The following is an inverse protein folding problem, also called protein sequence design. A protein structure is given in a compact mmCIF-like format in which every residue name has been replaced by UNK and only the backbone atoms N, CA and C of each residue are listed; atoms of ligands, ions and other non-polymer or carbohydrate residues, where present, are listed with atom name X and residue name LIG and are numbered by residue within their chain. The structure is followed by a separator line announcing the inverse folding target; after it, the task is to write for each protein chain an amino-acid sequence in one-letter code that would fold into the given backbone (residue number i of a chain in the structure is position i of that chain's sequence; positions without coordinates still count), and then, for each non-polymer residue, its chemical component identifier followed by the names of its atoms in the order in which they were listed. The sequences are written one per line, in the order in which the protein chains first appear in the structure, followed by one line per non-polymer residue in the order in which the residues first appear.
data_IF_292114096747
#
_entry.id   IF_292114096747
#
_cell.length_a   1.000
_cell.length_b   1.000
_cell.length_c   1.000
_cell.angle_alpha   90.00
_cell.angle_beta   90.00
_cell.angle_gamma   90.00
#
_symmetry.space_group_name_H-M   'P 1'
#
loop_
_entity.id
_entity.type
_entity.pdbx_description
1 polymer ?
#
# COMPACT_ATOMS: atom_id res chain seq x y z
N UNK A 1 22.79 -15.65 26.87
CA UNK A 1 22.97 -15.70 25.43
C UNK A 1 23.43 -14.32 24.88
N UNK A 2 24.79 -14.36 24.74
CA UNK A 2 25.09 -12.82 24.06
C UNK A 2 24.33 -12.48 22.85
N UNK A 3 23.58 -11.86 22.93
CA UNK A 3 22.91 -11.19 21.97
C UNK A 3 24.13 -10.14 20.30
N UNK A 4 24.10 -10.84 19.89
CA UNK A 4 25.27 -10.14 18.70
C UNK A 4 24.78 -9.43 17.98
N UNK A 5 25.35 -7.89 18.21
CA UNK A 5 25.35 -7.14 17.98
C UNK A 5 24.94 -6.95 16.28
N UNK A 6 23.41 -6.94 15.43
CA UNK A 6 23.66 -6.94 14.30
C UNK A 6 24.34 -5.94 13.39
N UNK A 7 25.19 -6.75 12.26
CA UNK A 7 25.91 -6.18 11.23
C UNK A 7 24.67 -5.73 10.11
N UNK A 8 25.30 -4.15 10.00
CA UNK A 8 24.04 -3.28 8.86
C UNK A 8 24.97 -2.85 7.80
N UNK A 9 24.31 -3.10 6.97
CA UNK A 9 24.67 -2.42 5.08
C UNK A 9 24.04 -1.22 5.30
N UNK A 10 24.23 -0.16 4.25
CA UNK A 10 23.38 0.91 3.90
C UNK A 10 23.61 0.88 2.75
N UNK A 11 22.56 1.09 1.45
CA UNK A 11 22.93 1.53 0.15
C UNK A 11 21.67 2.56 -0.32
N UNK A 12 22.15 3.80 -0.68
CA UNK A 12 21.64 4.45 -0.88
C UNK A 12 21.64 5.06 -2.33
N UNK A 13 20.11 4.79 -3.04
CA UNK A 13 19.85 5.84 -4.24
C UNK A 13 19.76 6.72 -4.05
N UNK A 14 20.79 7.59 -3.98
CA UNK A 14 21.02 9.00 -3.32
C UNK A 14 20.74 10.13 -4.47
N UNK A 15 20.61 9.95 -5.67
CA UNK A 15 19.35 10.65 -6.82
C UNK A 15 18.16 10.98 -6.12
N UNK A 16 17.68 9.88 -6.48
CA UNK A 16 16.06 9.57 -6.29
C UNK A 16 15.84 10.18 -4.72
N UNK A 17 17.05 10.20 -3.71
CA UNK A 17 16.49 10.52 -2.64
C UNK A 17 16.87 11.92 -2.37
N UNK A 18 17.84 12.45 -2.53
CA UNK A 18 18.35 14.31 -2.85
C UNK A 18 17.34 15.03 -3.43
N UNK A 19 16.94 14.42 -4.85
CA UNK A 19 15.43 14.97 -5.79
C UNK A 19 13.84 15.04 -4.57
N UNK A 20 13.80 13.89 -4.04
CA UNK A 20 12.65 13.78 -3.34
C UNK A 20 12.58 14.78 -2.16
N UNK A 21 14.07 14.46 -1.49
CA UNK A 21 13.97 16.12 -0.03
C UNK A 21 13.55 17.25 -1.05
N UNK A 22 14.36 17.74 -2.18
CA UNK A 22 14.75 19.04 -2.69
C UNK A 22 12.94 19.20 -2.90
N UNK A 23 11.94 18.38 -3.06
CA UNK A 23 11.04 18.29 -3.76
C UNK A 23 9.85 18.81 -2.38
N UNK A 24 9.84 18.08 -1.19
CA UNK A 24 9.79 17.91 0.07
C UNK A 24 9.63 19.22 1.06
N UNK A 25 10.92 19.64 1.01
CA UNK A 25 12.01 20.61 1.50
C UNK A 25 12.26 21.69 0.63
N UNK A 26 11.32 22.44 0.14
CA UNK A 26 11.88 23.33 -1.38
C UNK A 26 12.92 24.54 -0.77
N UNK A 27 12.52 25.34 0.45
CA UNK A 27 13.00 25.87 1.15
C UNK A 27 14.34 25.49 2.50
N UNK A 28 14.60 24.47 1.86
CA UNK A 28 15.81 24.44 2.73
C UNK A 28 17.12 23.51 2.46
N UNK A 29 17.97 24.58 2.09
CA UNK A 29 19.10 24.20 1.87
C UNK A 29 19.56 22.83 2.60
N UNK A 30 19.92 21.98 1.41
CA UNK A 30 20.79 20.31 1.76
C UNK A 30 19.57 19.37 2.77
N UNK A 31 18.01 19.75 2.74
CA UNK A 31 17.54 18.87 3.30
C UNK A 31 17.49 17.58 3.70
N UNK A 32 18.49 16.33 2.87
CA UNK A 32 18.57 15.44 3.29
C UNK A 32 19.89 15.35 3.83
N UNK A 33 19.50 14.93 5.56
CA UNK A 33 20.54 15.17 6.43
C UNK A 33 20.88 13.68 6.45
N UNK A 34 22.38 13.46 5.98
CA UNK A 34 22.93 12.05 6.38
C UNK A 34 22.97 11.44 7.67
N UNK A 35 23.51 12.65 8.95
CA UNK A 35 23.51 12.09 10.04
C UNK A 35 21.86 11.40 10.85
N UNK A 36 20.82 11.96 10.36
CA UNK A 36 19.27 11.24 10.88
C UNK A 36 19.41 10.02 10.13
N UNK A 37 20.05 9.83 9.23
CA UNK A 37 19.60 8.14 8.50
C UNK A 37 20.95 7.37 9.21
N UNK A 38 21.67 8.05 9.18
CA UNK A 38 23.01 6.69 9.54
C UNK A 38 23.15 6.60 11.45
N UNK A 39 22.38 7.90 12.70
CA UNK A 39 22.10 7.58 13.45
C UNK A 39 21.01 6.55 13.93
N UNK A 40 20.31 6.78 12.90
CA UNK A 40 18.58 5.54 12.56
C UNK A 40 19.36 4.37 12.42
N UNK A 41 20.55 4.23 12.00
CA UNK A 41 20.71 3.09 11.49
C UNK A 41 21.47 2.28 12.29
N UNK A 42 22.63 2.54 13.12
CA UNK A 42 23.46 2.69 14.23
C UNK A 42 22.52 2.33 15.56
N UNK A 43 21.05 2.80 15.78
CA UNK A 43 19.99 2.22 16.48
C UNK A 43 19.92 0.71 16.42
N UNK A 44 20.48 0.70 15.12
CA UNK A 44 19.93 -1.36 14.83
C UNK A 44 21.47 -2.12 14.81
N UNK A 45 22.35 -1.23 14.85
CA UNK A 45 23.73 -1.86 15.39
C UNK A 45 24.79 -1.38 14.60
N UNK A 46 25.81 -2.27 14.30
CA UNK A 46 27.30 -1.80 13.76
C UNK A 46 27.09 -1.12 12.66
N UNK A 47 27.29 -0.30 11.83
CA UNK A 47 27.11 -0.07 10.08
C UNK A 47 28.38 -0.76 10.12
N UNK A 48 28.74 -1.66 8.99
CA UNK A 48 29.92 -1.97 7.97
C UNK A 48 29.83 -1.64 6.81
N UNK A 49 29.12 -1.29 6.08
CA UNK A 49 28.82 -0.84 4.65
C UNK A 49 28.05 0.61 4.55
N UNK A 50 28.61 1.20 4.00
CA UNK A 50 27.77 2.47 3.63
C UNK A 50 28.22 2.88 2.01
N UNK A 51 27.20 2.52 1.33
CA UNK A 51 27.44 2.82 0.24
C UNK A 51 26.47 4.29 -0.65
N UNK A 52 26.70 4.96 -1.23
CA UNK A 52 25.99 6.00 -2.04
C UNK A 52 26.20 5.78 -3.53
N UNK A 53 24.89 5.90 -4.17
CA UNK A 53 24.73 5.86 -5.84
C UNK A 53 23.87 7.08 -6.20
N UNK A 54 24.73 8.05 -7.17
CA UNK A 54 24.62 8.85 -7.76
C UNK A 54 25.56 9.68 -9.01
N UNK A 55 25.09 10.39 -9.72
CA UNK A 55 26.10 11.36 -10.58
C UNK A 55 26.49 12.47 -9.78
N UNK A 56 27.37 12.63 -9.04
CA UNK A 56 27.83 13.43 -8.33
C UNK A 56 28.74 14.33 -8.70
N UNK A 57 28.26 14.62 -10.59
CA UNK A 57 28.53 16.22 -10.89
C UNK A 57 27.22 17.05 -11.06
N UNK A 58 25.98 16.43 -10.83
CA UNK A 58 25.13 17.31 -11.68
C UNK A 58 24.50 17.36 -9.50
N UNK A 59 23.66 18.95 -9.89
CA UNK A 59 22.83 19.09 -8.61
C UNK A 59 21.27 18.10 -8.78
N UNK A 60 20.77 17.48 -7.40
CA UNK A 60 21.15 18.54 -5.59
C UNK A 60 22.49 17.70 -5.27
N UNK A 61 23.09 16.36 -5.94
CA UNK A 61 24.03 15.22 -5.34
C UNK A 61 24.97 15.79 -5.17
N UNK A 62 25.75 16.70 -6.31
CA UNK A 62 27.08 17.44 -5.88
C UNK A 62 27.46 18.41 -4.92
N UNK A 63 26.48 19.02 -4.34
CA UNK A 63 26.73 19.66 -3.16
C UNK A 63 26.98 18.44 -1.56
N UNK A 64 26.52 17.40 -1.58
CA UNK A 64 26.20 16.34 -0.69
C UNK A 64 28.03 15.53 -0.35
N UNK A 65 28.74 15.73 -1.45
CA UNK A 65 30.04 14.92 -1.59
C UNK A 65 30.69 15.02 -0.23
N UNK A 66 31.19 16.44 0.11
CA UNK A 66 31.99 16.21 1.31
C UNK A 66 31.37 15.97 2.68
N UNK A 67 29.77 16.45 2.55
CA UNK A 67 29.13 15.46 3.77
C UNK A 67 29.11 13.71 3.78
N UNK A 68 28.89 13.03 2.68
CA UNK A 68 29.12 12.17 2.86
C UNK A 68 30.34 11.10 3.12
N UNK A 69 31.40 12.08 2.48
CA UNK A 69 33.31 11.44 2.87
C UNK A 69 33.42 11.55 4.08
N UNK A 70 33.40 13.06 4.43
CA UNK A 70 33.46 12.99 5.74
C UNK A 70 32.77 11.68 6.85
N UNK A 71 31.78 11.26 6.27
CA UNK A 71 31.11 9.88 7.03
C UNK A 71 31.42 8.75 6.92
N UNK A 72 32.22 8.25 5.89
CA UNK A 72 33.01 7.50 5.13
C UNK A 72 32.05 6.21 4.18
N UNK A 73 31.44 7.16 3.55
CA UNK A 73 30.32 6.72 2.71
C UNK A 73 31.34 6.03 1.11
N UNK A 74 31.29 5.43 0.48
CA UNK A 74 32.11 4.97 -0.79
C UNK A 74 31.00 5.60 -2.01
N UNK A 75 31.13 6.63 -2.68
CA UNK A 75 30.85 7.20 -3.39
C UNK A 75 30.58 6.38 -5.18
N UNK A 76 29.45 5.60 -4.78
CA UNK A 76 29.20 5.17 -6.07
C UNK A 76 29.12 6.31 -7.26
N UNK A 77 30.07 6.42 -8.49
CA UNK A 77 29.72 7.32 -9.45
C UNK A 77 29.21 6.58 -10.59
N UNK A 78 27.41 7.15 -11.06
CA UNK A 78 26.81 6.73 -12.03
C UNK A 78 26.54 7.91 -13.08
N UNK A 79 27.66 7.44 -14.49
CA UNK A 79 27.78 8.59 -15.38
C UNK A 79 26.13 8.46 -15.85
N UNK A 80 25.32 9.10 -16.18
CA UNK A 80 24.22 9.04 -17.27
C UNK A 80 24.82 8.84 -18.72
N UNK A 81 24.54 7.10 -18.88
CA UNK A 81 25.00 6.75 -20.18
C UNK A 81 23.99 6.75 -21.05
N UNK A 82 22.51 6.71 -21.21
CA UNK A 82 22.01 6.71 -22.22
C UNK A 82 20.77 8.53 -22.38
N UNK A 83 20.09 8.68 -23.47
CA UNK A 83 18.67 8.99 -23.59
C UNK A 83 17.62 9.18 -22.98
N UNK A 84 18.02 7.78 -22.18
CA UNK A 84 16.18 7.47 -21.34
C UNK A 84 16.80 6.86 -19.87
N UNK A 85 17.93 7.16 -19.72
CA UNK A 85 18.06 8.00 -18.00
C UNK A 85 18.06 7.41 -16.75
N UNK A 86 17.48 6.12 -16.74
CA UNK A 86 17.25 5.62 -15.41
C UNK A 86 17.65 4.57 -15.00
N UNK A 87 17.30 3.17 -15.52
CA UNK A 87 17.91 2.08 -15.48
C UNK A 87 19.56 1.95 -14.59
N UNK A 88 20.00 2.56 -15.23
CA UNK A 88 21.66 2.13 -14.68
C UNK A 88 22.01 2.02 -13.05
N UNK A 89 21.07 2.98 -12.07
CA UNK A 89 21.30 3.27 -10.95
C UNK A 89 21.22 1.78 -9.90
N UNK A 90 20.05 1.71 -10.69
CA UNK A 90 18.78 0.66 -9.70
C UNK A 90 20.05 -0.72 -9.69
N UNK A 91 20.13 -0.94 -11.04
CA UNK A 91 20.87 -2.44 -11.29
C UNK A 91 22.42 -2.19 -10.52
N UNK A 92 22.97 -0.75 -10.89
CA UNK A 92 23.97 -1.11 -10.38
C UNK A 92 24.18 -1.28 -8.37
N UNK A 93 23.41 -0.73 -7.68
CA UNK A 93 23.19 -0.70 -6.65
C UNK A 93 22.64 -2.46 -6.16
N UNK A 94 21.77 -2.56 -7.46
CA UNK A 94 21.10 -4.38 -6.98
C UNK A 94 22.41 -5.34 -7.32
N UNK A 95 23.36 -5.11 -7.87
CA UNK A 95 24.28 -6.06 -8.51
C UNK A 95 25.63 -5.88 -6.97
N UNK A 96 25.55 -4.48 -6.58
CA UNK A 96 26.75 -4.27 -5.71
C UNK A 96 26.08 -4.89 -3.93
N UNK A 97 24.67 -4.93 -3.84
CA UNK A 97 23.99 -5.31 -2.61
C UNK A 97 23.98 -7.02 -2.33
N UNK A 98 24.12 -7.05 -3.59
CA UNK A 98 23.77 -9.12 -3.95
C UNK A 98 25.57 -9.65 -3.65
N UNK A 99 26.46 -9.07 -4.23
CA UNK A 99 27.62 -9.67 -4.05
C UNK A 99 28.31 -9.13 -2.55
N UNK A 100 27.74 -8.24 -2.03
CA UNK A 100 28.11 -7.96 -0.44
C UNK A 100 27.09 -8.71 0.23
N UNK A 101 26.18 -9.22 0.21
CA UNK A 101 25.59 -10.10 0.49
C UNK A 101 25.79 -11.62 0.83
N UNK A 102 26.54 -12.06 -0.45
CA UNK A 102 26.96 -12.98 -0.68
C UNK A 102 28.49 -13.42 -0.60
N UNK A 103 29.22 -12.61 -0.33
CA UNK A 103 30.81 -12.36 0.23
C UNK A 103 30.96 -12.09 1.93
N UNK A 104 29.72 -11.31 2.56
CA UNK A 104 29.94 -10.72 3.59
C UNK A 104 28.96 -11.71 3.81
N UNK A 105 28.87 -12.93 4.60
CA UNK A 105 27.79 -13.75 5.75
C UNK A 105 27.39 -13.29 7.14
N UNK A 106 28.67 -12.23 7.69
CA UNK A 106 28.48 -11.70 8.81
C UNK A 106 27.09 -10.46 8.74
N UNK A 107 26.64 -9.78 7.28
CA UNK A 107 25.58 -8.64 7.20
C UNK A 107 24.10 -9.36 7.66
N UNK A 108 23.73 -8.67 8.32
CA UNK A 108 22.44 -9.34 9.27
C UNK A 108 21.09 -8.35 8.49
N UNK A 109 21.21 -6.63 8.78
CA UNK A 109 20.42 -5.91 8.08
C UNK A 109 20.85 -5.69 7.07
N UNK A 110 20.10 -4.81 5.98
CA UNK A 110 20.11 -4.07 4.49
C UNK A 110 19.35 -3.01 4.75
N UNK A 111 19.44 -1.59 5.13
CA UNK A 111 19.45 -0.46 4.97
C UNK A 111 19.14 -0.12 2.89
N UNK A 112 17.81 0.18 2.89
CA UNK A 112 17.97 0.54 1.43
C UNK A 112 16.84 1.81 1.08
N UNK A 113 17.84 2.34 0.79
CA UNK A 113 17.64 4.28 1.01
C UNK A 113 16.72 4.64 -0.46
N UNK A 114 15.66 4.28 -0.57
CA UNK A 114 15.22 4.47 -2.17
C UNK A 114 13.51 4.38 -2.06
N UNK A 115 12.96 5.11 -2.99
CA UNK A 115 11.69 5.12 -3.33
C UNK A 115 10.87 4.30 -4.51
N UNK A 116 11.93 3.81 -5.70
CA UNK A 116 12.04 2.75 -6.69
C UNK A 116 10.99 1.53 -6.20
N UNK A 117 10.24 1.33 -7.10
CA UNK A 117 9.62 0.14 -6.69
C UNK A 117 10.51 -1.03 -7.80
N UNK A 118 11.47 -1.00 -8.08
CA UNK A 118 11.95 -2.12 -8.82
C UNK A 118 13.10 -2.31 -8.26
N UNK A 119 13.46 -2.03 -6.75
CA UNK A 119 13.93 -2.59 -6.11
C UNK A 119 12.95 -4.00 -5.10
N UNK A 120 12.36 -4.17 -5.51
CA UNK A 120 11.65 -5.32 -4.91
C UNK A 120 11.95 -7.09 -5.29
N UNK A 121 12.35 -6.46 -6.54
CA UNK A 121 13.78 -8.30 -6.23
C UNK A 121 14.48 -8.14 -5.90
N UNK A 122 15.36 -6.86 -5.15
CA UNK A 122 16.53 -7.15 -4.19
C UNK A 122 16.04 -7.37 -2.97
N UNK A 123 14.97 -6.61 -2.19
CA UNK A 123 14.59 -6.53 -0.86
C UNK A 123 13.52 -8.34 -1.11
N UNK A 124 12.98 -8.97 -1.95
CA UNK A 124 13.13 -10.44 -2.16
C UNK A 124 13.86 -11.21 -1.79
N UNK A 125 15.24 -11.05 -2.46
CA UNK A 125 16.32 -11.99 -2.16
C UNK A 125 17.39 -11.87 -0.94
N UNK A 126 17.46 -10.91 -0.96
CA UNK A 126 18.00 -10.62 0.57
C UNK A 126 16.72 -11.05 1.73
N UNK A 127 15.64 -10.97 1.79
CA UNK A 127 14.85 -11.90 2.76
C UNK A 127 14.92 -13.74 2.52
N UNK A 128 15.17 -13.85 1.22
CA UNK A 128 14.94 -15.13 1.10
C UNK A 128 16.32 -15.92 1.62
N UNK A 129 17.48 -15.10 1.76
CA UNK A 129 18.71 -15.15 3.04
C UNK A 129 18.32 -15.12 4.40
N UNK A 130 17.06 -15.16 4.63
CA UNK A 130 16.94 -15.06 5.99
C UNK A 130 17.32 -13.71 6.73
N UNK A 131 17.69 -12.46 6.11
CA UNK A 131 18.46 -11.41 6.69
C UNK A 131 17.24 -10.02 6.50
N UNK A 132 17.51 -9.25 7.40
CA UNK A 132 16.20 -8.23 7.46
C UNK A 132 16.78 -7.03 6.54
N UNK A 133 15.09 -6.51 5.91
CA UNK A 133 15.19 -5.16 4.84
C UNK A 133 14.80 -4.19 5.79
N UNK A 134 15.09 -3.40 5.67
CA UNK A 134 14.37 -1.53 6.18
C UNK A 134 14.80 -0.87 5.16
N UNK A 135 13.65 -0.32 4.82
CA UNK A 135 13.52 1.01 3.62
C UNK A 135 13.25 2.07 3.96
N UNK A 136 14.29 2.96 3.78
CA UNK A 136 14.25 4.27 4.15
C UNK A 136 13.82 5.29 2.74
N UNK A 137 13.03 6.08 2.86
CA UNK A 137 12.26 6.67 1.83
C UNK A 137 11.74 7.91 1.98
N UNK A 138 10.95 8.81 1.26
CA UNK A 138 9.68 9.72 1.26
C UNK A 138 8.54 9.19 0.93
N UNK A 139 7.46 9.77 1.69
CA UNK A 139 6.11 8.97 1.97
C UNK A 139 5.46 9.32 0.22
N UNK A 140 5.51 10.30 -0.27
CA UNK A 140 4.98 10.03 -1.69
C UNK A 140 5.85 9.21 -2.51
N UNK A 141 6.90 9.06 -2.45
CA UNK A 141 7.83 8.44 -3.71
C UNK A 141 7.77 6.79 -3.62
N UNK A 142 7.56 6.05 -2.26
CA UNK A 142 7.26 5.03 -1.80
C UNK A 142 6.35 4.68 -1.92
N UNK A 143 6.03 3.55 -3.01
CA UNK A 143 5.02 3.00 -3.81
C UNK A 143 4.74 1.63 -2.84
N UNK A 144 3.15 1.37 -2.81
CA UNK A 144 2.70 0.16 -1.49
C UNK A 144 3.74 -1.19 -1.52
N UNK A 145 3.94 -1.64 -2.71
CA UNK A 145 4.80 -3.06 -2.82
C UNK A 145 6.14 -2.69 -2.24
N UNK A 146 6.34 -1.91 -2.23
CA UNK A 146 7.76 -2.02 -1.20
C UNK A 146 7.37 -2.34 0.03
N UNK A 147 6.34 -1.29 0.91
CA UNK A 147 5.60 -1.31 2.02
C UNK A 147 5.51 -2.79 2.58
N UNK A 148 4.65 -3.49 0.90
CA UNK A 148 4.40 -4.58 1.95
C UNK A 148 5.45 -5.62 1.85
N UNK A 149 6.46 -5.33 1.27
CA UNK A 149 7.28 -6.70 1.30
C UNK A 149 8.58 -6.44 1.79
N UNK A 150 9.04 -5.31 2.22
CA UNK A 150 10.09 -4.68 3.34
C UNK A 150 9.67 -5.58 4.40
N UNK A 151 10.91 -5.47 5.37
CA UNK A 151 10.63 -5.63 7.23
C UNK A 151 10.32 -4.63 7.89
N UNK A 152 10.73 -3.14 7.32
CA UNK A 152 10.37 -2.03 8.43
C UNK A 152 10.77 -0.83 6.74
N UNK A 153 9.55 -0.22 6.96
CA UNK A 153 9.52 1.24 6.20
C UNK A 153 9.66 2.21 7.09
N UNK A 154 10.86 3.04 6.96
CA UNK A 154 11.03 4.58 7.97
C UNK A 154 10.89 5.67 7.19
N UNK A 155 10.32 6.38 7.23
CA UNK A 155 9.55 8.03 6.72
C UNK A 155 11.10 8.46 6.69
N UNK A 156 11.30 9.14 5.60
CA UNK A 156 12.57 10.26 5.87
C UNK A 156 11.94 11.38 6.34
N UNK A 157 10.47 11.78 5.93
CA UNK A 157 9.96 12.60 6.60
C UNK A 157 9.88 12.90 8.34
N UNK A 158 9.56 11.81 8.23
CA UNK A 158 9.44 11.66 10.41
C UNK A 158 11.52 11.41 10.27
N UNK A 159 11.75 11.28 10.00
CA UNK A 159 13.38 11.55 10.73
C UNK A 159 13.98 12.49 10.59
N UNK A 160 13.73 13.14 8.92
CA UNK A 160 14.19 14.77 9.09
C UNK A 160 13.53 16.06 9.91
N UNK A 161 12.31 15.60 10.68
CA UNK A 161 10.91 16.26 10.72
C UNK A 161 10.39 17.29 10.01
N UNK A 162 8.99 17.45 10.37
CA UNK A 162 7.97 17.67 9.03
C UNK A 162 8.22 19.02 8.92
N UNK A 163 7.90 19.12 7.43
CA UNK A 163 8.44 20.56 6.58
C UNK A 163 7.73 21.10 7.03
N UNK A 164 6.97 22.38 7.16
CA UNK A 164 6.36 23.28 6.87
C UNK A 164 5.10 23.45 6.21
N UNK A 165 4.15 23.35 6.08
CA UNK A 165 2.99 22.81 5.34
C UNK A 165 3.16 22.66 3.67
N UNK A 166 3.22 22.21 2.42
CA UNK A 166 3.26 23.20 1.14
C UNK A 166 2.18 23.50 0.59
N UNK A 167 1.83 24.59 0.08
CA UNK A 167 0.85 24.70 -1.15
C UNK A 167 0.39 23.61 -1.20
N UNK A 168 -1.18 23.51 -1.55
CA UNK A 168 -1.53 22.44 -2.18
C UNK A 168 -0.82 22.19 -3.58
N UNK A 169 -0.66 21.29 -4.03
CA UNK A 169 -0.44 20.45 -5.13
C UNK A 169 -1.22 18.83 -5.03
N UNK A 170 -2.28 19.09 -6.05
CA UNK A 170 -3.09 17.44 -6.07
C UNK A 170 -2.27 16.22 -5.93
N UNK A 171 -3.77 15.89 -4.62
CA UNK A 171 -3.28 14.42 -4.32
C UNK A 171 -3.32 13.64 -5.72
N UNK A 172 -1.95 13.05 -6.05
CA UNK A 172 -2.40 11.52 -7.05
C UNK A 172 -3.34 11.00 -6.07
N UNK A 173 -4.65 10.46 -6.47
CA UNK A 173 -5.40 9.76 -5.75
C UNK A 173 -4.86 8.62 -6.25
N UNK A 174 -3.64 7.56 -5.49
CA UNK A 174 -3.44 6.52 -5.81
C UNK A 174 -4.60 5.74 -4.41
N UNK A 175 -5.64 5.24 -4.71
CA UNK A 175 -7.00 4.22 -4.26
C UNK A 175 -6.58 4.84 -2.52
N UNK A 176 -6.79 5.68 -2.08
CA UNK A 176 -7.26 5.29 -0.47
C UNK A 176 -8.83 4.52 -0.32
N UNK A 177 -8.10 3.16 0.10
CA UNK A 177 -8.56 2.05 1.27
C UNK A 177 -7.55 2.58 2.40
N UNK A 178 -8.85 3.63 3.00
CA UNK A 178 -8.47 3.53 4.53
C UNK A 178 -7.55 2.69 5.11
N UNK A 179 -6.55 3.54 5.68
CA UNK A 179 -5.75 3.02 6.69
C UNK A 179 -6.40 3.44 8.12
N UNK A 180 -7.29 2.23 8.16
CA UNK A 180 -8.05 2.38 9.62
C UNK A 180 -7.22 0.75 10.73
N UNK A 181 -6.81 2.49 11.20
CA UNK A 181 -5.82 1.25 12.80
C UNK A 181 -6.48 0.11 13.34
N UNK A 182 -7.94 0.19 13.06
CA UNK A 182 -8.73 -1.28 13.13
C UNK A 182 -8.75 -2.06 12.13
N UNK A 183 -8.73 -2.17 11.49
CA UNK A 183 -8.59 -3.86 10.34
C UNK A 183 -7.26 -4.11 10.60
N UNK A 184 -5.98 -3.18 10.73
CA UNK A 184 -4.84 -3.48 11.04
C UNK A 184 -4.59 -4.91 12.35
N UNK A 185 -5.25 -4.09 13.20
CA UNK A 185 -5.48 -4.72 14.96
C UNK A 185 -6.22 -6.07 14.61
N UNK A 186 -7.53 -6.29 13.96
CA UNK A 186 -8.21 -7.01 13.54
C UNK A 186 -7.70 -8.53 12.48
N UNK A 187 -6.39 -7.97 12.35
CA UNK A 187 -5.59 -8.96 11.28
C UNK A 187 -4.77 -9.33 12.61
N UNK A 188 -4.35 -8.43 13.02
CA UNK A 188 -3.38 -9.72 14.04
C UNK A 188 -4.39 -10.18 15.26
N UNK A 189 -5.43 -9.77 15.69
CA UNK A 189 -6.42 -10.84 16.27
C UNK A 189 -6.32 -12.25 15.40
N UNK A 190 -7.13 -12.33 14.31
CA UNK A 190 -7.44 -13.54 13.86
C UNK A 190 -6.43 -14.06 13.76
N UNK A 191 -4.38 -13.81 13.28
CA UNK A 191 -3.57 -14.63 13.25
C UNK A 191 -3.08 -15.68 14.49
N UNK A 192 -3.33 -14.60 15.62
CA UNK A 192 -2.67 -14.98 16.68
C UNK A 192 -3.44 -16.23 17.73
N UNK A 193 -4.10 -17.35 17.03
CA UNK A 193 -4.69 -18.69 17.06
C UNK A 193 -5.23 -19.27 18.04
N UNK A 194 -4.88 -18.14 19.51
CA UNK A 194 -5.25 -18.80 20.77
C UNK A 194 -6.09 -17.45 21.58
N UNK A 195 -7.12 -17.49 22.23
CA UNK A 195 -7.45 -16.63 23.52
C UNK A 195 -6.65 -16.37 24.53
N UNK A 196 -5.36 -16.24 24.43
CA UNK A 196 -4.38 -16.04 25.41
C UNK A 196 -4.39 -14.50 25.23
N UNK A 197 -3.76 -14.35 26.49
CA UNK A 197 -3.44 -12.63 26.37
C UNK A 197 -2.46 -12.13 25.93
N UNK A 198 -1.71 -11.06 25.13
CA UNK A 198 -0.63 -10.73 24.51
C UNK A 198 0.27 -10.24 25.33
N UNK A 199 1.53 -10.06 25.19
CA UNK A 199 2.40 -9.01 25.99
C UNK A 199 2.50 -7.86 25.07
N UNK A 200 1.85 -6.69 25.69
CA UNK A 200 1.92 -5.80 24.90
C UNK A 200 3.17 -4.96 24.22
N UNK A 201 4.43 -5.28 24.94
CA UNK A 201 5.85 -4.81 23.92
C UNK A 201 6.32 -6.13 23.09
N UNK A 202 5.12 -7.04 22.83
CA UNK A 202 5.51 -7.91 21.54
C UNK A 202 4.35 -7.10 20.35
N UNK A 203 2.92 -7.12 20.85
CA UNK A 203 2.06 -6.01 19.89
C UNK A 203 2.60 -5.21 18.89
N UNK A 204 3.10 -4.42 19.15
CA UNK A 204 3.73 -3.20 18.14
C UNK A 204 4.51 -3.77 17.20
N UNK A 205 5.79 -4.88 17.53
CA UNK A 205 6.35 -5.26 16.58
C UNK A 205 5.65 -6.21 15.81
N UNK A 206 4.25 -6.96 15.94
CA UNK A 206 3.93 -7.68 15.62
C UNK A 206 3.09 -6.82 14.51
N UNK A 207 2.16 -5.64 14.99
CA UNK A 207 2.14 -4.88 13.82
C UNK A 207 2.73 -4.65 13.20
N UNK A 208 3.60 -4.42 13.29
CA UNK A 208 4.73 -3.56 12.14
C UNK A 208 5.34 -4.95 11.04
N UNK A 209 5.41 -6.08 11.95
CA UNK A 209 5.57 -7.18 11.20
C UNK A 209 4.16 -7.49 9.93
N UNK A 210 3.07 -7.14 10.08
CA UNK A 210 1.78 -7.39 9.30
C UNK A 210 1.51 -5.90 8.62
N UNK A 211 2.15 -4.89 8.99
CA UNK A 211 2.29 -3.64 7.85
C UNK A 211 3.86 -2.96 8.81
N UNK A 212 4.91 -2.94 7.71
CA UNK A 212 6.04 -2.20 8.03
C UNK A 212 5.76 -0.93 7.96
N UNK A 213 5.04 0.11 7.65
CA UNK A 213 4.65 1.27 7.79
C UNK A 213 4.04 2.22 8.59
N UNK A 214 3.06 0.92 9.30
CA UNK A 214 2.77 1.27 10.91
C UNK A 214 3.13 2.38 11.67
N UNK A 215 2.35 3.35 12.29
CA UNK A 215 3.21 3.79 13.15
C UNK A 215 1.95 4.82 14.07
N UNK A 216 2.09 4.88 15.17
CA UNK A 216 1.08 5.08 16.00
C UNK A 216 0.99 6.66 15.96
N UNK A 217 1.91 7.59 15.13
CA UNK A 217 1.92 9.10 15.12
C UNK A 217 1.08 9.08 13.72
N UNK A 218 1.15 8.76 12.69
CA UNK A 218 0.10 8.60 11.68
C UNK A 218 -1.37 9.37 12.02
N UNK A 219 -1.52 8.15 13.28
CA UNK A 219 -2.87 8.04 13.79
C UNK A 219 -3.41 9.35 14.88
N UNK A 220 -1.96 10.26 15.05
CA UNK A 220 -2.40 11.33 15.43
C UNK A 220 -1.83 11.02 17.50
N UNK A 221 -1.26 9.67 17.89
CA UNK A 221 -0.82 9.29 19.37
C UNK A 221 0.76 9.57 19.25
N UNK A 222 0.76 10.18 20.63
CA UNK A 222 2.30 10.12 20.82
C UNK A 222 3.22 8.92 21.45
N UNK A 223 2.58 8.17 21.59
CA UNK A 223 2.84 7.15 22.36
C UNK A 223 2.13 5.65 22.20
N UNK A 224 2.72 4.54 21.71
CA UNK A 224 1.76 3.16 21.39
C UNK A 224 1.20 2.79 22.24
N UNK A 225 1.35 2.98 23.66
CA UNK A 225 -0.01 3.17 24.55
C UNK A 225 -0.85 3.60 24.45
N UNK A 226 -1.03 4.78 24.19
CA UNK A 226 -2.09 6.02 24.02
C UNK A 226 -2.81 5.36 22.79
N UNK A 227 -1.95 4.97 22.04
CA UNK A 227 -3.19 4.30 20.51
C UNK A 227 -3.60 3.20 21.44
N UNK A 228 -2.95 1.82 21.36
CA UNK A 228 -3.21 0.98 22.34
C UNK A 228 -4.80 1.20 23.10
N UNK A 229 -4.78 2.10 23.95
CA UNK A 229 -5.52 2.63 25.08
C UNK A 229 -6.88 2.87 24.15
N UNK A 230 -6.65 3.55 22.88
CA UNK A 230 -7.96 4.64 22.24
C UNK A 230 -8.47 3.22 21.63
N UNK A 231 -8.46 1.53 21.68
CA UNK A 231 -8.79 0.44 21.39
C UNK A 231 -10.03 -0.02 22.87
N UNK A 232 -9.58 0.07 23.79
CA UNK A 232 -9.71 -0.37 25.28
C UNK A 232 -12.02 -0.44 25.00
N UNK A 233 -12.19 -1.45 25.02
CA UNK A 233 -13.58 -1.67 24.95
C UNK A 233 -13.85 -2.14 23.91
N UNK A 234 -13.40 -1.80 22.94
CA UNK A 234 -13.81 -2.17 21.39
C UNK A 234 -12.84 -3.74 20.99
N UNK A 235 -11.62 -3.94 20.94
CA UNK A 235 -10.89 -4.58 20.14
C UNK A 235 -10.34 -5.68 21.84
N UNK A 236 -9.89 -4.76 22.67
CA UNK A 236 -9.24 -5.81 24.43
C UNK A 236 -10.02 -4.98 25.44
N UNK A 237 -10.49 -6.00 26.51
CA UNK A 237 -11.47 -5.84 27.65
C UNK A 237 -10.37 -5.33 28.61
N UNK A 238 -9.60 -5.51 28.69
CA UNK A 238 -8.16 -5.01 29.79
C UNK A 238 -6.88 -5.30 30.02
N UNK A 239 -5.71 -4.72 30.67
CA UNK A 239 -4.39 -4.49 30.27
C UNK A 239 -4.04 -4.96 31.80
N UNK A 240 -3.38 -6.05 31.93
CA UNK A 240 -2.89 -6.40 33.73
C UNK A 240 -1.46 -6.80 33.63
N UNK A 241 -0.95 -6.69 34.23
CA UNK A 241 0.47 -6.50 34.96
C UNK A 241 0.40 -8.25 35.61
N UNK A 242 1.47 -9.01 34.94
CA UNK A 242 1.61 -10.67 34.98
C UNK A 242 2.55 -10.50 36.23
N UNK A 243 2.59 -10.80 37.38
CA UNK A 243 3.05 -10.45 38.93
C UNK A 243 4.54 -11.88 38.79
N UNK A 244 4.09 -12.48 38.06
CA UNK A 244 5.16 -13.09 37.74
C UNK A 244 6.96 -13.34 36.81
N UNK A 245 6.40 -12.55 35.60
CA UNK A 245 7.25 -11.98 34.62
C UNK A 245 7.03 -10.44 34.60
N UNK A 246 6.47 -9.91 35.31
CA UNK A 246 6.58 -8.42 35.38
C UNK A 246 6.32 -7.72 34.44
N UNK A 247 5.82 -8.34 32.96
CA UNK A 247 5.20 -7.82 31.82
C UNK A 247 3.90 -7.74 31.82
N UNK A 248 3.30 -6.31 31.13
CA UNK A 248 1.72 -5.87 31.06
C UNK A 248 0.91 -6.66 29.73
N UNK A 249 0.24 -7.35 30.07
CA UNK A 249 -0.57 -8.80 29.44
C UNK A 249 -1.85 -8.09 28.90
N UNK A 250 -2.15 -7.93 27.59
CA UNK A 250 -3.42 -6.97 26.93
C UNK A 250 -4.43 -8.38 26.86
N UNK A 251 -5.50 -8.54 27.08
CA UNK A 251 -6.88 -9.31 26.98
C UNK A 251 -8.06 -8.86 25.66
N UNK A 252 -7.25 -9.15 24.75
CA UNK A 252 -8.34 -9.25 23.15
C UNK A 252 -9.56 -10.57 23.32
N UNK A 253 -10.60 -9.11 22.85
CA UNK A 253 -11.78 -10.11 22.44
C UNK A 253 -11.24 -11.10 21.34
N UNK A 254 -12.28 -12.03 21.36
CA UNK A 254 -11.88 -13.17 20.13
C UNK A 254 -12.18 -12.49 18.82
N UNK A 255 -11.77 -13.23 18.06
CA UNK A 255 -12.15 -12.44 17.04
C UNK A 255 -12.93 -13.14 16.43
N UNK A 256 -14.14 -13.84 16.52
CA UNK A 256 -15.16 -13.89 16.48
C UNK A 256 -16.47 -13.13 17.30
N UNK A 257 -15.94 -12.76 18.86
CA UNK A 257 -16.81 -11.71 19.34
C UNK A 257 -16.84 -10.57 18.47
N UNK A 258 -15.65 -10.10 17.87
CA UNK A 258 -14.93 -8.73 17.62
C UNK A 258 -15.83 -8.54 15.74
N UNK A 259 -16.34 -9.75 15.20
CA UNK A 259 -17.23 -10.22 14.18
C UNK A 259 -18.37 -10.62 14.18
N UNK A 260 -18.47 -10.72 15.21
CA UNK A 260 -20.30 -11.10 15.83
C UNK A 260 -21.29 -10.12 15.73
N UNK A 261 -21.13 -9.23 15.69
CA UNK A 261 -21.81 -7.83 15.19
C UNK A 261 -21.57 -7.28 14.09
N UNK A 262 -21.65 -8.03 13.05
CA UNK A 262 -21.63 -6.80 11.64
C UNK A 262 -23.42 -6.60 11.60
N UNK A 263 -23.11 -5.69 11.83
CA UNK A 263 -24.50 -4.32 11.90
C UNK A 263 -24.68 -4.20 10.49
N UNK A 264 -26.06 -5.59 10.13
CA UNK A 264 -26.65 -5.66 8.67
C UNK A 264 -26.99 -4.62 8.08
N UNK A 265 -27.42 -3.30 9.50
CA UNK A 265 -27.34 -1.95 8.23
C UNK A 265 -26.15 -1.69 7.63
N UNK A 266 -25.06 -1.44 8.08
CA UNK A 266 -23.71 -1.04 7.29
C UNK A 266 -23.37 -1.77 6.35
N UNK A 267 -23.97 -3.16 6.36
CA UNK A 267 -23.64 -3.83 5.05
C UNK A 267 -24.49 -3.81 4.27
N UNK A 268 -26.10 -3.52 4.19
CA UNK A 268 -26.67 -2.91 3.44
C UNK A 268 -26.82 -1.74 2.90
N UNK A 269 -26.60 -0.74 4.25
CA UNK A 269 -25.74 0.47 3.25
C UNK A 269 -25.02 0.76 2.41
N UNK A 270 -23.69 -0.06 2.77
CA UNK A 270 -22.47 -0.57 1.61
C UNK A 270 -23.02 -0.95 -0.13
N UNK A 271 -24.12 -2.34 0.32
CA UNK A 271 -24.66 -2.71 -1.22
C UNK A 271 -25.54 -1.48 -1.27
N UNK A 272 -26.18 -0.68 -1.11
CA UNK A 272 -27.23 0.10 -1.76
C UNK A 272 -26.90 1.96 -1.81
N UNK A 273 -25.88 2.08 -0.95
CA UNK A 273 -25.47 3.56 -1.22
C UNK A 273 -24.11 3.48 -2.23
N UNK A 274 -23.12 2.72 -1.64
CA UNK A 274 -21.66 2.62 -2.26
C UNK A 274 -21.78 2.09 -3.63
N UNK A 275 -22.07 0.72 -3.04
CA UNK A 275 -22.19 -0.10 -4.46
C UNK A 275 -23.63 0.35 -5.56
N UNK A 276 -24.50 0.79 -4.98
CA UNK A 276 -25.12 1.14 -5.81
C UNK A 276 -25.95 0.10 -6.35
N UNK A 277 -25.74 -1.28 -5.81
CA UNK A 277 -26.76 -1.84 -6.41
C UNK A 277 -28.24 -2.58 -7.00
N UNK A 278 -28.07 -2.21 -8.24
CA UNK A 278 -29.19 -2.48 -9.20
C UNK A 278 -30.20 -3.97 -9.03
N UNK A 279 -31.27 -3.88 -8.03
CA UNK A 279 -32.19 -4.67 -7.72
C UNK A 279 -32.43 -5.76 -8.55
N UNK A 280 -33.36 -4.91 -9.19
CA UNK A 280 -34.16 -4.97 -10.61
C UNK A 280 -33.12 -5.84 -11.54
N UNK A 281 -33.77 -6.81 -11.72
CA UNK A 281 -32.89 -7.94 -12.87
C UNK A 281 -33.38 -7.82 -14.39
N UNK A 282 -34.62 -7.26 -14.73
CA UNK A 282 -34.86 -7.17 -15.77
C UNK A 282 -34.25 -5.65 -16.23
N UNK A 283 -33.84 -4.68 -15.51
CA UNK A 283 -33.12 -3.27 -15.53
C UNK A 283 -31.75 -3.92 -15.95
N UNK A 284 -30.93 -4.49 -15.18
CA UNK A 284 -29.38 -5.27 -15.26
C UNK A 284 -29.52 -6.02 -16.25
N UNK A 285 -30.56 -6.68 -17.25
CA UNK A 285 -30.77 -7.21 -18.67
C UNK A 285 -31.17 -6.36 -19.75
N UNK A 286 -31.59 -5.26 -19.36
CA UNK A 286 -31.57 -4.30 -20.42
C UNK A 286 -30.30 -3.39 -20.23
N UNK A 287 -29.60 -3.12 -19.46
CA UNK A 287 -28.48 -2.37 -19.33
C UNK A 287 -27.30 -3.17 -20.07
N UNK A 288 -27.27 -4.73 -19.67
CA UNK A 288 -26.11 -5.37 -20.61
C UNK A 288 -26.50 -5.41 -22.00
N UNK A 289 -27.98 -5.40 -22.20
CA UNK A 289 -27.97 -5.37 -24.15
C UNK A 289 -27.94 -3.85 -24.85
N UNK A 290 -27.86 -2.79 -24.12
CA UNK A 290 -27.85 -1.46 -24.27
C UNK A 290 -25.96 -1.25 -24.39
N UNK A 291 -25.34 -1.83 -23.43
CA UNK A 291 -23.84 -1.87 -23.64
C UNK A 291 -23.41 -2.60 -24.66
N UNK A 292 -23.78 -3.85 -24.76
CA UNK A 292 -23.49 -4.27 -26.00
C UNK A 292 -23.32 -3.66 -27.35
N UNK A 293 -24.94 -3.01 -27.34
CA UNK A 293 -25.47 -2.30 -28.59
C UNK A 293 -24.41 -1.03 -28.74
N UNK A 294 -23.95 -0.63 -27.59
CA UNK A 294 -22.93 0.84 -27.64
C UNK A 294 -21.63 0.40 -28.61
N UNK A 295 -20.96 -0.72 -28.76
CA UNK A 295 -20.21 -1.39 -28.80
C UNK A 295 -19.99 -2.44 -30.66
N UNK A 296 -21.03 -2.51 -31.44
CA UNK A 296 -21.46 -2.72 -32.59
C UNK A 296 -21.03 -2.36 -33.84
N UNK A 297 -20.12 -1.32 -33.80
CA UNK A 297 -19.03 -1.27 -34.97
C UNK A 297 -17.71 -0.51 -35.11
N UNK A 298 -17.30 -1.36 -34.56
CA UNK A 298 -15.62 -1.17 -34.08
C UNK A 298 -15.07 -0.44 -33.04
N UNK A 299 -16.19 0.24 -32.43
CA UNK A 299 -15.77 2.08 -32.00
C UNK A 299 -15.51 1.62 -30.47
N UNK A 300 -13.83 1.79 -30.15
CA UNK A 300 -13.56 1.74 -29.01
C UNK A 300 -14.33 2.93 -28.22
N UNK A 301 -15.17 2.68 -26.98
CA UNK A 301 -15.73 4.19 -26.54
C UNK A 301 -15.41 4.00 -25.20
N UNK A 302 -14.80 5.18 -24.04
CA UNK A 302 -15.01 5.18 -22.92
C UNK A 302 -15.97 5.03 -21.58
N UNK A 303 -15.88 4.32 -20.64
CA UNK A 303 -16.49 4.42 -19.47
C UNK A 303 -17.64 5.42 -19.37
N UNK A 304 -17.10 6.75 -19.54
CA UNK A 304 -17.90 8.26 -19.54
C UNK A 304 -18.93 8.35 -20.45
N UNK A 305 -18.11 8.09 -21.93
CA UNK A 305 -19.30 7.96 -22.83
C UNK A 305 -20.11 7.06 -22.98
N UNK A 306 -20.20 5.39 -22.16
CA UNK A 306 -20.92 4.61 -21.87
C UNK A 306 -22.31 4.92 -21.15
N UNK A 307 -21.55 5.99 -19.85
CA UNK A 307 -22.27 6.47 -18.82
C UNK A 307 -23.82 7.41 -19.49
N UNK A 308 -23.15 8.45 -20.56
CA UNK A 308 -23.78 9.75 -21.36
C UNK A 308 -24.78 8.47 -22.29
N UNK A 309 -24.16 8.31 -22.79
CA UNK A 309 -25.15 6.95 -23.89
C UNK A 309 -26.26 6.28 -22.86
N UNK A 310 -26.06 5.30 -22.06
CA UNK A 310 -26.60 4.71 -21.37
C UNK A 310 -27.66 5.53 -20.30
N UNK A 311 -27.35 6.95 -19.59
CA UNK A 311 -27.99 8.13 -19.04
C UNK A 311 -29.01 8.56 -19.68
N UNK A 312 -28.84 8.47 -21.50
CA UNK A 312 -29.84 9.48 -22.18
C UNK A 312 -30.60 7.99 -22.91
N UNK A 313 -30.53 6.88 -23.42
CA UNK A 313 -31.36 5.73 -23.39
C UNK A 313 -31.99 5.31 -22.47
N UNK A 314 -32.23 5.34 -21.33
CA UNK A 314 -32.52 5.24 -19.83
C UNK A 314 -33.80 6.61 -19.37
N UNK A 315 -34.00 7.12 -20.22
CA UNK A 315 -35.01 8.50 -20.07
C UNK A 315 -34.36 9.48 -18.39
N UNK A 316 -32.80 9.22 -18.43
CA UNK A 316 -32.47 9.51 -17.27
C UNK A 316 -32.87 8.82 -15.46
N UNK A 317 -33.78 7.89 -16.07
CA UNK A 317 -34.25 7.26 -14.78
C UNK A 317 -33.41 6.76 -14.15
N UNK A 318 -32.55 6.12 -14.49
CA UNK A 318 -30.92 5.44 -13.57
C UNK A 318 -29.85 6.33 -13.40
N UNK A 319 -29.71 6.88 -12.40
CA UNK A 319 -28.48 8.12 -11.77
C UNK A 319 -27.45 7.75 -12.65
N UNK A 320 -26.96 8.09 -13.28
CA UNK A 320 -25.04 8.35 -13.30
C UNK A 320 -24.30 7.57 -12.80
N UNK A 321 -24.32 8.09 -11.76
CA UNK A 321 -23.42 7.59 -10.23
C UNK A 321 -23.93 5.93 -10.52
N UNK A 322 -25.35 5.35 -10.04
CA UNK A 322 -25.56 4.06 -10.17
C UNK A 322 -24.82 3.25 -11.56
N UNK A 323 -24.82 4.11 -12.92
CA UNK A 323 -24.49 3.58 -13.93
C UNK A 323 -22.99 3.25 -13.86
N UNK A 324 -21.96 4.62 -13.67
CA UNK A 324 -20.69 4.33 -12.78
C UNK A 324 -20.53 3.03 -12.32
N UNK A 325 -20.97 2.96 -11.30
CA UNK A 325 -20.93 1.92 -9.81
C UNK A 325 -20.71 0.81 -11.21
N UNK A 326 -22.18 0.31 -11.73
CA UNK A 326 -22.30 -0.63 -12.27
C UNK A 326 -21.21 -1.13 -13.48
N UNK A 327 -20.94 -0.27 -14.01
CA UNK A 327 -20.00 -0.45 -14.86
C UNK A 327 -18.48 -1.00 -14.46
N UNK A 328 -18.20 -0.30 -13.75
CA UNK A 328 -16.99 -0.44 -13.09
C UNK A 328 -17.10 -1.82 -12.44
N UNK A 329 -17.97 -2.28 -11.72
CA UNK A 329 -18.31 -4.02 -11.35
C UNK A 329 -18.42 -4.98 -12.82
N UNK A 330 -18.40 -4.10 -13.88
CA UNK A 330 -18.32 -4.86 -14.85
C UNK A 330 -17.26 -5.20 -15.51
N UNK A 331 -16.30 -3.99 -15.37
CA UNK A 331 -15.01 -3.57 -16.27
C UNK A 331 -13.77 -4.78 -15.78
N UNK A 332 -12.79 -4.11 -15.78
CA UNK A 332 -11.30 -5.03 -15.43
C UNK A 332 -11.77 -5.98 -16.37
N UNK A 333 -11.58 -6.08 -17.54
CA UNK A 333 -11.37 -7.70 -18.15
C UNK A 333 -12.03 -8.70 -18.04
N UNK A 334 -13.81 -8.65 -17.57
CA UNK A 334 -15.55 -9.20 -17.46
C UNK A 334 -15.94 -9.03 -19.08
N UNK A 335 -16.40 -7.85 -18.98
CA UNK A 335 -17.14 -7.60 -19.97
C UNK A 335 -16.56 -6.83 -21.13
N UNK A 336 -15.58 -5.87 -21.18
CA UNK A 336 -14.99 -5.31 -21.46
C UNK A 336 -13.52 -5.00 -21.18
N UNK A 337 -12.82 -4.53 -21.77
CA UNK A 337 -11.06 -4.53 -21.35
C UNK A 337 -10.46 -3.53 -22.18
N UNK A 338 -9.40 -2.49 -22.40
CA UNK A 338 -9.06 -2.24 -22.37
C UNK A 338 -8.53 -1.92 -23.94
N UNK A 339 -8.42 -1.11 -24.77
CA UNK A 339 -8.14 -1.72 -25.99
C UNK A 339 -6.05 -0.68 -26.35
N UNK A 340 -6.10 -0.30 -25.36
CA UNK A 340 -4.47 0.34 -24.92
C UNK A 340 -3.89 -0.45 -24.18
N UNK A 341 -2.91 -1.27 -23.71
CA UNK A 341 -2.21 -1.83 -22.51
C UNK A 341 -1.56 -0.77 -22.07
N UNK A 342 -0.55 0.85 -22.59
CA UNK A 342 0.26 1.58 -22.64
C UNK A 342 -0.51 2.96 -22.23
N UNK A 343 -1.45 3.09 -22.01
CA UNK A 343 -2.33 4.63 -21.38
C UNK A 343 -2.11 4.70 -19.98
N UNK A 344 -1.93 5.87 -20.07
CA UNK A 344 -1.29 6.04 -18.36
C UNK A 344 -2.14 7.24 -17.64
N UNK A 345 -3.70 7.67 -18.35
CA UNK A 345 -4.40 8.19 -17.58
C UNK A 345 -5.58 7.93 -17.07
N UNK A 346 -6.73 8.77 -16.82
CA UNK A 346 -7.81 8.48 -16.08
C UNK A 346 -8.66 7.01 -16.47
N UNK A 347 -8.71 5.93 -16.00
CA UNK A 347 -9.47 4.75 -16.13
C UNK A 347 -10.95 5.12 -16.64
N UNK A 348 -11.15 5.97 -16.70
CA UNK A 348 -13.05 6.41 -17.30
C UNK A 348 -12.86 7.22 -18.32
N UNK A 349 -11.94 7.77 -18.78
CA UNK A 349 -11.22 8.34 -20.47
C UNK A 349 -10.61 7.32 -20.91
N UNK A 350 -10.13 6.41 -20.90
CA UNK A 350 -9.01 5.31 -21.15
C UNK A 350 -10.60 4.28 -22.18
N UNK A 351 -9.94 4.00 -23.43
CA UNK A 351 -10.61 3.36 -24.38
C UNK A 351 -10.86 1.97 -24.45
N UNK A 352 -12.07 1.55 -24.38
CA UNK A 352 -12.66 0.21 -23.93
C UNK A 352 -12.73 -0.60 -25.13
N UNK A 353 -12.80 -1.99 -25.09
CA UNK A 353 -13.48 -2.87 -26.23
C UNK A 353 -14.24 -3.91 -25.43
N UNK A 354 -15.03 -4.26 -26.45
CA UNK A 354 -15.95 -5.49 -25.68
C UNK A 354 -14.54 -6.75 -25.96
N UNK A 355 -14.93 -8.12 -25.08
CA UNK A 355 -14.59 -9.17 -25.20
C UNK A 355 -15.03 -9.83 -26.50
N UNK A 356 -14.52 -10.55 -26.92
CA UNK A 356 -14.34 -11.36 -27.98
C UNK A 356 -15.23 -12.63 -27.67
N UNK A 357 -15.23 -13.01 -26.17
CA UNK A 357 -15.79 -14.48 -25.97
C UNK A 357 -17.04 -14.24 -24.84
N UNK A 358 -17.42 -13.06 -25.12
CA UNK A 358 -18.87 -12.93 -24.07
C UNK A 358 -19.81 -13.65 -23.96
N UNK A 359 -19.96 -14.12 -22.45
CA UNK A 359 -20.50 -15.00 -22.23
C UNK A 359 -22.06 -14.57 -22.22
N UNK A 360 -22.79 -15.49 -22.03
CA UNK A 360 -24.65 -15.49 -22.50
C UNK A 360 -25.13 -14.45 -21.00
N UNK A 361 -26.36 -13.93 -21.38
CA UNK A 361 -26.92 -12.65 -20.42
C UNK A 361 -27.12 -13.17 -19.22
N UNK A 362 -27.22 -14.66 -18.96
CA UNK A 362 -27.59 -15.36 -17.95
C UNK A 362 -25.87 -15.46 -16.68
N UNK A 363 -25.16 -15.87 -17.63
CA UNK A 363 -23.98 -15.58 -16.97
C UNK A 363 -23.35 -14.30 -17.18
N UNK A 364 -23.33 -13.32 -17.33
CA UNK A 364 -23.47 -11.71 -17.02
C UNK A 364 -23.57 -11.17 -16.07
N UNK A 365 -25.38 -11.50 -15.72
CA UNK A 365 -25.84 -11.58 -14.42
C UNK A 365 -24.94 -12.31 -13.17
N UNK A 366 -24.83 -13.93 -13.42
CA UNK A 366 -23.96 -13.99 -12.00
C UNK A 366 -22.89 -13.87 -12.19
N UNK A 367 -21.98 -13.52 -13.24
CA UNK A 367 -20.34 -12.51 -12.78
C UNK A 367 -21.18 -11.58 -12.35
N UNK A 368 -21.91 -10.62 -12.74
CA UNK A 368 -22.49 -9.38 -11.72
C UNK A 368 -22.58 -9.49 -10.08
N UNK A 369 -23.56 -9.95 -10.02
CA UNK A 369 -23.60 -10.77 -8.87
C UNK A 369 -22.60 -11.17 -7.94
N UNK A 370 -22.15 -12.31 -8.10
CA UNK A 370 -21.20 -12.69 -7.90
C UNK A 370 -19.87 -11.55 -7.42
N UNK A 371 -19.27 -10.59 -8.32
CA UNK A 371 -18.45 -9.33 -7.87
C UNK A 371 -19.31 -8.55 -6.99
N UNK A 372 -20.59 -8.25 -6.92
CA UNK A 372 -21.14 -7.49 -5.56
C UNK A 372 -20.94 -8.22 -4.19
N UNK A 373 -21.10 -9.55 -4.43
CA UNK A 373 -21.10 -10.18 -3.03
C UNK A 373 -19.24 -10.58 -2.50
N UNK A 374 -18.29 -10.95 -3.82
CA UNK A 374 -17.04 -10.70 -3.47
C UNK A 374 -16.25 -9.74 -2.45
N UNK A 375 -16.82 -7.99 -3.34
CA UNK A 375 -16.47 -6.83 -2.67
C UNK A 375 -17.17 -6.46 -1.73
N UNK A 376 -18.69 -7.13 -1.49
CA UNK A 376 -18.94 -6.90 0.02
C UNK A 376 -18.52 -7.98 1.19
N UNK A 377 -17.88 -8.76 0.89
CA UNK A 377 -17.00 -9.92 1.56
C UNK A 377 -15.98 -9.57 1.70
N UNK A 378 -14.80 -8.93 1.42
CA UNK A 378 -13.76 -8.16 1.14
C UNK A 378 -14.28 -6.81 2.54
N UNK A 379 -15.20 -5.72 1.90
CA UNK A 379 -15.05 -4.83 2.80
C UNK A 379 -15.80 -4.99 4.12
N UNK A 380 -16.52 -5.85 3.95
CA UNK A 380 -16.66 -6.88 5.34
C UNK A 380 -16.57 -8.19 5.74
N UNK A 381 -15.24 -8.49 5.65
CA UNK A 381 -14.95 -9.23 6.36
C UNK A 381 -15.72 -10.27 7.76
N UNK A 382 -16.06 -11.78 7.48
CA UNK A 382 -17.02 -12.23 8.61
C UNK A 382 -18.41 -12.60 8.34
N UNK A 383 -19.01 -11.51 7.83
CA UNK A 383 -20.36 -12.38 6.91
C UNK A 383 -20.64 -13.26 6.21
N UNK A 384 -21.42 -14.11 6.99
CA UNK A 384 -21.87 -15.11 5.37
C UNK A 384 -22.50 -14.82 3.96
N UNK A 385 -21.62 -15.57 3.32
CA UNK A 385 -22.18 -15.54 1.91
C UNK A 385 -24.23 -15.08 1.65
N UNK A 386 -24.22 -16.16 2.58
CA UNK A 386 -25.74 -16.71 2.12
C UNK A 386 -26.78 -15.20 3.03
N UNK A 387 -26.27 -14.74 3.78
CA UNK A 387 -26.67 -12.87 4.90
C UNK A 387 -26.75 -12.35 3.45
N UNK A 388 -25.58 -11.71 2.45
CA UNK A 388 -25.14 -10.78 1.77
C UNK A 388 -26.24 -11.35 0.91
N UNK A 389 -26.41 -12.61 0.18
CA UNK A 389 -27.25 -12.62 -0.96
C UNK A 389 -28.82 -12.57 -0.73
N UNK A 390 -28.91 -13.01 0.94
CA UNK A 390 -30.20 -11.77 1.59
C UNK A 390 -30.54 -10.41 1.31
N UNK A 391 -29.38 -9.88 1.29
CA UNK A 391 -29.51 -8.72 1.56
C UNK A 391 -29.71 -7.46 0.22
N UNK A 392 -29.22 -8.50 -0.76
CA UNK A 392 -29.43 -8.35 -1.71
C UNK A 392 -30.85 -8.45 -2.71
N UNK A 393 -31.78 -9.65 -1.92
CA UNK A 393 -33.24 -9.97 -2.23
C UNK A 393 -32.98 -10.78 -3.36
N UNK A 394 -31.98 -11.63 -3.10
CA UNK A 394 -31.56 -12.86 -4.31
C UNK A 394 -31.84 -14.13 -3.87
N UNK A 395 -32.16 -14.53 -2.55
CA UNK A 395 -33.32 -15.72 -1.71
C UNK A 395 -34.78 -16.35 -2.65
#
# INVERSE_FOLDING_TARGET
MNEQVPKIAIYLDFENLAISAKEVYPSTPRPLRIDDILDYAKGYGDVLIKKAFADWNKPPCNQYVEDLRLRAFDLVFLPQTSLSGKNGADLRMTIDALEDMYDKSLLDVFFLGTGDTDFIHLIRKIKERGKEVVVLGFEHSIGRTIRYNCDRFESLEDLLGKAPAPAVKEKKEEEELEDDPRELFLRYIKNRSTDEPAILSQIKNDLMRLDPSFSEKKYGYKHFKEFLDSFKGDLFTSIKMDDKAGHHLVFFKSYSELTSDINEAQVRDFIEKDMRFIKDRNLRKAIYKEIIGLFHADGETTINQMIDDLWSLFDKKVPKATLKRFLRTMAEGRMFKFANVKYTGNVYTMPQVLKADLPSMEKLDDIYLQRIIDLTLKKHPGVPQESVTKMMGLS
#
